data_IF_665163587714
#
_entry.id   IF_665163587714
#
_cell.length_a   1.000
_cell.length_b   1.000
_cell.length_c   1.000
_cell.angle_alpha   90.00
_cell.angle_beta   90.00
_cell.angle_gamma   90.00
#
_symmetry.space_group_name_H-M   'P 1'
#
loop_
_entity.id
_entity.type
_entity.pdbx_description
1 polymer ?
#
# COMPACT_ATOMS: atom_id res chain seq x y z
N UNK A 1 -4.62 -0.09 -6.80
CA UNK A 1 -3.55 0.46 -6.43
C UNK A 1 -2.64 -0.74 -6.71
N UNK A 2 -1.44 -0.19 -7.26
CA UNK A 2 -0.09 -1.28 -7.38
C UNK A 2 1.36 -0.08 -6.76
N UNK A 3 2.02 -1.40 -5.77
CA UNK A 3 3.15 -0.67 -4.96
C UNK A 3 4.04 -0.51 -5.99
N UNK A 4 4.18 -0.66 -6.75
CA UNK A 4 5.11 -0.56 -7.99
C UNK A 4 5.05 0.77 -8.80
N UNK A 5 3.89 1.43 -8.61
CA UNK A 5 3.41 2.47 -9.47
C UNK A 5 4.12 3.93 -8.27
N UNK A 6 3.93 3.58 -6.68
CA UNK A 6 4.30 4.17 -5.80
C UNK A 6 5.82 4.70 -5.69
N UNK A 7 6.48 2.84 -5.82
CA UNK A 7 8.20 3.35 -5.68
C UNK A 7 8.80 3.28 -6.78
N UNK A 8 8.27 2.96 -7.94
CA UNK A 8 9.32 3.03 -9.49
C UNK A 8 8.77 4.44 -10.23
N UNK A 9 7.51 4.69 -10.55
CA UNK A 9 6.95 5.87 -10.75
C UNK A 9 7.06 7.29 -10.41
N UNK A 10 6.31 7.05 -8.86
CA UNK A 10 6.37 8.02 -7.73
C UNK A 10 7.69 8.40 -7.06
N UNK A 11 9.18 7.61 -7.10
CA UNK A 11 9.94 7.35 -6.17
C UNK A 11 9.61 7.81 -4.65
N UNK A 12 8.30 7.07 -4.03
CA UNK A 12 8.13 6.92 -2.74
C UNK A 12 8.97 5.91 -1.92
N UNK A 13 9.52 6.58 -0.43
CA UNK A 13 10.30 5.89 0.27
C UNK A 13 8.87 5.30 1.49
N UNK A 14 8.76 3.94 1.34
CA UNK A 14 8.01 3.07 2.46
C UNK A 14 7.20 3.86 3.18
N UNK A 15 7.15 4.75 4.04
CA UNK A 15 6.53 5.35 4.77
C UNK A 15 5.93 6.34 4.10
N UNK A 16 6.13 7.51 3.04
CA UNK A 16 5.33 8.30 2.14
C UNK A 16 4.11 7.46 1.24
N UNK A 17 4.86 5.98 0.72
CA UNK A 17 3.62 5.34 0.29
C UNK A 17 3.01 4.76 1.34
N UNK A 18 3.12 4.69 2.52
CA UNK A 18 1.77 4.07 3.95
C UNK A 18 1.23 5.28 3.76
N UNK A 19 1.48 6.81 3.86
CA UNK A 19 0.23 7.88 3.64
C UNK A 19 -0.19 7.92 2.80
N UNK A 20 0.60 7.88 1.65
CA UNK A 20 -0.29 8.29 0.15
C UNK A 20 -1.75 7.15 0.32
N UNK A 21 -1.40 5.71 0.71
CA UNK A 21 -2.39 4.61 0.61
C UNK A 21 -3.31 4.64 2.03
N UNK A 22 -2.99 5.23 3.20
CA UNK A 22 -3.84 5.30 3.81
C UNK A 22 -4.96 6.93 3.72
N UNK A 23 -4.78 7.63 2.91
CA UNK A 23 -5.32 8.78 2.13
C UNK A 23 -6.56 8.16 1.37
N UNK A 24 -5.72 7.31 0.62
CA UNK A 24 -6.46 6.73 -0.90
C UNK A 24 -7.88 5.60 -0.17
N UNK A 25 -7.61 4.77 0.74
CA UNK A 25 -8.24 4.06 1.26
C UNK A 25 -9.29 4.51 1.85
N UNK A 26 -9.10 5.89 2.98
CA UNK A 26 -9.68 6.86 3.35
C UNK A 26 -11.29 7.51 1.87
N UNK A 27 -10.50 7.80 1.04
CA UNK A 27 -11.45 8.27 0.32
C UNK A 27 -12.22 7.41 -0.55
N UNK A 28 -12.14 5.98 -0.93
CA UNK A 28 -12.38 4.93 -1.36
C UNK A 28 -13.29 4.48 0.02
N UNK A 29 -13.35 4.47 1.00
CA UNK A 29 -14.42 4.35 2.21
C UNK A 29 -15.52 5.43 2.27
N UNK A 30 -14.99 6.87 2.01
CA UNK A 30 -16.06 8.12 1.89
C UNK A 30 -17.07 7.83 1.30
N UNK A 31 -17.28 7.09 0.18
CA UNK A 31 -17.73 6.82 -1.04
C UNK A 31 -18.45 5.47 -0.84
N UNK A 32 -18.31 4.55 0.13
CA UNK A 32 -18.53 3.17 -0.40
C UNK A 32 -18.28 2.38 -0.89
N UNK A 33 -17.21 2.34 -1.75
CA UNK A 33 -16.26 1.53 -2.38
C UNK A 33 -15.58 0.59 -1.72
N UNK A 34 -15.32 0.11 -2.82
CA UNK A 34 -13.90 -1.51 -2.81
C UNK A 34 -12.99 -0.74 -3.16
N UNK A 35 -11.90 -1.30 -1.94
CA UNK A 35 -10.59 -0.56 -2.77
C UNK A 35 -9.42 -2.24 -2.96
N UNK A 36 -9.41 -2.00 -3.87
CA UNK A 36 -8.63 -3.28 -4.45
C UNK A 36 -7.37 -2.70 -5.00
N UNK A 37 -6.04 -4.10 -4.57
CA UNK A 37 -4.22 -3.84 -4.45
C UNK A 37 -4.01 -4.32 -5.06
N UNK A 38 -3.16 -4.75 -5.95
CA UNK A 38 -2.35 -5.38 -6.96
C UNK A 38 -0.72 -5.23 -6.21
N UNK A 39 -0.25 -6.82 -5.94
CA UNK A 39 1.46 -6.75 -6.06
C UNK A 39 1.69 -7.22 -6.27
N UNK A 40 3.50 -7.19 -6.30
CA UNK A 40 3.84 -8.57 -6.69
C UNK A 40 5.17 -9.14 -5.89
N UNK A 41 5.31 -10.55 -5.88
CA UNK A 41 6.09 -11.15 -4.76
C UNK A 41 7.10 -10.97 -4.13
N UNK A 42 7.70 -9.90 -5.12
CA UNK A 42 9.34 -9.63 -5.24
C UNK A 42 9.69 -8.63 -4.21
N UNK A 43 8.03 -7.84 -4.18
CA UNK A 43 8.04 -6.23 -3.23
C UNK A 43 7.63 -7.09 -1.39
N UNK A 44 7.12 -8.47 -1.66
CA UNK A 44 7.36 -8.60 -0.48
C UNK A 44 8.97 -9.54 0.55
N UNK A 45 9.72 -9.25 -0.36
CA UNK A 45 10.71 -10.37 0.05
C UNK A 45 11.45 -9.27 1.41
N UNK A 46 11.12 -8.67 1.39
CA UNK A 46 12.00 -7.54 2.19
C UNK A 46 13.53 -7.65 1.70
N UNK A 47 13.99 -7.84 0.64
CA UNK A 47 15.14 -7.65 0.17
C UNK A 47 15.23 -6.43 -1.17
N UNK A 48 16.81 -6.03 -0.86
CA UNK A 48 17.51 -4.65 -1.51
C UNK A 48 16.47 -3.62 -1.75
N UNK A 49 15.80 -3.49 -2.79
CA UNK A 49 15.28 -2.46 -3.36
C UNK A 49 13.48 -2.40 -2.63
N UNK A 50 13.44 -3.60 -2.10
CA UNK A 50 12.03 -3.90 -1.34
C UNK A 50 12.45 -3.59 -0.05
N UNK A 51 13.37 -3.83 0.73
CA UNK A 51 13.48 -3.53 2.23
C UNK A 51 12.16 -2.37 2.67
N UNK A 52 11.66 -2.63 3.70
CA UNK A 52 10.56 -2.18 4.80
C UNK A 52 8.93 -2.16 3.82
N UNK A 53 9.16 -2.96 2.48
CA UNK A 53 7.94 -2.85 1.71
C UNK A 53 6.46 -3.76 2.34
N UNK A 54 7.39 -4.79 3.33
CA UNK A 54 6.43 -6.02 3.49
C UNK A 54 5.46 -5.49 4.45
N UNK A 55 6.15 -4.28 5.43
CA UNK A 55 5.22 -3.88 6.77
C UNK A 55 4.09 -2.62 5.72
N UNK A 56 4.53 -2.24 4.84
CA UNK A 56 3.30 -1.18 3.57
C UNK A 56 2.55 -2.53 3.42
N UNK A 57 2.50 -3.72 2.73
CA UNK A 57 1.75 -4.48 2.79
C UNK A 57 1.01 -4.78 3.71
N UNK A 58 1.57 -5.25 4.66
CA UNK A 58 0.65 -5.47 5.99
C UNK A 58 0.11 -4.77 6.68
N UNK A 59 0.51 -3.22 6.94
CA UNK A 59 -0.74 -2.39 7.35
C UNK A 59 -1.51 -1.66 6.56
N UNK A 60 -1.18 -1.95 5.23
CA UNK A 60 -2.66 -1.57 4.04
C UNK A 60 -3.24 -2.25 4.24
N UNK A 61 -3.09 -3.95 5.01
CA UNK A 61 -4.34 -4.78 4.59
C UNK A 61 -5.13 -4.26 6.39
N UNK A 62 -4.57 -4.30 6.91
CA UNK A 62 -5.27 -3.22 8.48
C UNK A 62 -6.12 -2.26 8.34
N UNK A 63 -5.81 -1.20 7.37
CA UNK A 63 -6.52 -0.52 7.21
C UNK A 63 -7.41 -0.50 6.26
N UNK A 64 -7.51 -1.24 5.01
CA UNK A 64 -8.48 -1.56 4.31
C UNK A 64 -9.43 -2.44 4.68
N UNK A 65 -9.05 -3.45 5.55
CA UNK A 65 -10.13 -4.25 6.00
C UNK A 65 -11.31 -3.78 7.31
N UNK A 66 -12.78 -4.13 7.12
CA UNK A 66 -13.73 -3.51 7.91
C UNK A 66 -13.57 -3.84 9.12
N UNK A 67 -13.69 -2.66 10.23
CA UNK A 67 -14.19 -2.85 11.62
C UNK A 67 -14.95 -4.22 11.80
N UNK A 68 -14.61 -4.84 12.75
CA UNK A 68 -15.11 -6.05 13.23
C UNK A 68 -16.58 -5.75 14.29
#
# INVERSE_FOLDING_TARGET
MMEGTLRDYMSLEPEKAMEFIKDLIGEVKAVNGTFISLWHNESLSNEGRWEGWQNVYEEMIRMAMPDK
#
